data_IF_132778167034
#
_entry.id   IF_132778167034
#
_cell.length_a   1.000
_cell.length_b   1.000
_cell.length_c   1.000
_cell.angle_alpha   90.00
_cell.angle_beta   90.00
_cell.angle_gamma   90.00
#
_symmetry.space_group_name_H-M   'P 1'
#
loop_
_entity.id
_entity.type
_entity.pdbx_description
1 polymer ?
#
# COMPACT_ATOMS: atom_id res chain seq x y z
N UNK A 1 1.29 -5.79 -20.64
CA UNK A 1 0.03 -5.11 -20.44
C UNK A 1 -0.27 -5.39 -19.00
N UNK A 2 -0.84 -3.93 -18.49
CA UNK A 2 -1.45 -3.84 -17.78
C UNK A 2 -3.08 -3.06 -18.04
N UNK A 3 -3.85 -3.49 -17.14
CA UNK A 3 -5.31 -3.15 -17.08
C UNK A 3 -5.81 -2.54 -15.47
N UNK A 4 -6.32 -1.30 -15.24
CA UNK A 4 -6.61 -1.45 -14.47
C UNK A 4 -8.05 -1.77 -14.37
N UNK A 5 -8.80 -3.08 -13.43
CA UNK A 5 -9.96 -3.59 -13.62
C UNK A 5 -11.10 -2.41 -12.58
N UNK A 6 -10.63 -1.57 -11.84
CA UNK A 6 -11.67 -0.89 -11.21
C UNK A 6 -12.35 0.01 -12.16
N UNK A 7 -11.40 0.24 -13.64
CA UNK A 7 -11.91 1.30 -14.29
C UNK A 7 -12.63 0.48 -15.85
N UNK A 8 -12.40 -0.56 -15.43
CA UNK A 8 -12.57 -1.84 -16.57
C UNK A 8 -14.04 -2.79 -16.02
N UNK A 9 -14.19 -2.57 -15.14
CA UNK A 9 -15.51 -4.27 -14.48
C UNK A 9 -16.21 -4.54 -15.13
N UNK A 10 -16.68 -4.02 -16.49
CA UNK A 10 -17.77 -4.29 -17.39
C UNK A 10 -17.07 -4.80 -18.30
N UNK A 11 -15.60 -4.54 -18.82
CA UNK A 11 -15.14 -5.10 -20.16
C UNK A 11 -13.79 -5.88 -19.93
N UNK A 12 -13.84 -6.33 -18.35
CA UNK A 12 -12.39 -6.88 -18.25
C UNK A 12 -12.44 -8.13 -18.98
N UNK A 13 -12.78 -8.81 -19.16
CA UNK A 13 -13.15 -10.09 -20.06
C UNK A 13 -12.69 -10.11 -21.22
N UNK A 14 -12.95 -8.81 -22.31
CA UNK A 14 -12.57 -8.11 -23.43
C UNK A 14 -11.95 -7.68 -23.43
N UNK A 15 -11.13 -7.24 -22.33
CA UNK A 15 -10.20 -6.79 -22.78
C UNK A 15 -8.57 -7.52 -22.57
N UNK A 16 -8.86 -9.05 -21.61
CA UNK A 16 -7.82 -9.94 -21.35
C UNK A 16 -7.81 -10.44 -22.97
N UNK A 17 -9.04 -10.62 -23.20
CA UNK A 17 -9.27 -11.22 -24.68
C UNK A 17 -8.25 -10.50 -25.44
N UNK A 18 -8.51 -9.30 -25.69
CA UNK A 18 -7.45 -8.60 -26.54
C UNK A 18 -6.20 -8.53 -26.61
N UNK A 19 -5.58 -8.93 -25.20
CA UNK A 19 -4.06 -9.06 -25.06
C UNK A 19 -3.66 -10.19 -25.46
N UNK A 20 -4.65 -11.16 -26.12
CA UNK A 20 -4.19 -12.44 -26.59
C UNK A 20 -3.29 -13.62 -25.90
N UNK A 21 -1.96 -13.68 -26.31
CA UNK A 21 -1.68 -14.86 -25.77
C UNK A 21 -0.39 -13.94 -24.57
N UNK A 22 -0.35 -14.84 -23.18
CA UNK A 22 0.93 -14.18 -22.26
C UNK A 22 1.18 -15.40 -21.49
N UNK A 23 2.26 -14.95 -21.01
CA UNK A 23 3.11 -16.14 -20.49
C UNK A 23 2.27 -16.33 -18.55
N UNK A 24 1.92 -15.20 -18.08
CA UNK A 24 1.81 -15.32 -16.68
C UNK A 24 1.09 -13.95 -16.21
N UNK A 25 -0.27 -14.45 -15.27
CA UNK A 25 -0.94 -13.21 -14.68
C UNK A 25 -0.86 -12.96 -13.42
N UNK A 26 -0.65 -11.43 -13.49
CA UNK A 26 -0.23 -11.04 -12.20
C UNK A 26 -1.50 -9.85 -11.75
N UNK A 27 -1.90 -10.71 -10.76
CA UNK A 27 -3.17 -9.78 -9.80
C UNK A 27 -2.23 -8.82 -8.80
N UNK A 28 -2.80 -7.58 -9.04
CA UNK A 28 -2.40 -6.43 -7.55
C UNK A 28 -3.39 -5.61 -7.06
N UNK A 29 -3.55 -6.36 -6.09
CA UNK A 29 -4.19 -5.70 -4.89
C UNK A 29 -6.03 -6.61 -4.82
N UNK A 30 -6.24 -6.50 -6.16
CA UNK A 30 -7.35 -7.76 -6.49
C UNK A 30 -8.31 -6.81 -5.58
N UNK A 31 -9.02 -6.39 -5.03
CA UNK A 31 -10.34 -6.24 -4.75
C UNK A 31 -11.70 -6.19 -5.76
N UNK A 32 -12.77 -6.77 -4.93
CA UNK A 32 -14.04 -7.33 -5.72
C UNK A 32 -13.56 -8.21 -7.02
N UNK A 33 -12.14 -8.59 -7.32
CA UNK A 33 -12.16 -9.31 -8.78
C UNK A 33 -12.83 -10.85 -8.64
N UNK A 34 -12.97 -11.27 -9.76
CA UNK A 34 -14.06 -12.28 -9.69
C UNK A 34 -12.86 -13.25 -9.94
N UNK A 35 -13.55 -14.52 -8.88
CA UNK A 35 -12.81 -15.83 -8.99
C UNK A 35 -13.45 -16.59 -10.36
N UNK A 36 -14.36 -16.55 -11.07
CA UNK A 36 -14.71 -17.19 -12.24
C UNK A 36 -13.84 -16.28 -12.85
N UNK A 37 -13.43 -15.79 -13.31
CA UNK A 37 -11.82 -14.98 -14.48
C UNK A 37 -10.53 -16.01 -13.97
N UNK A 38 -10.45 -15.67 -12.94
CA UNK A 38 -9.16 -16.54 -12.77
C UNK A 38 -9.18 -17.81 -12.61
N UNK A 39 -10.24 -18.41 -12.73
CA UNK A 39 -10.28 -20.32 -12.75
C UNK A 39 -10.48 -20.16 -14.57
N UNK A 40 -10.82 -19.32 -15.65
CA UNK A 40 -10.93 -19.21 -16.81
C UNK A 40 -9.52 -18.94 -17.45
N UNK A 41 -8.39 -18.88 -16.90
CA UNK A 41 -7.14 -18.29 -17.15
C UNK A 41 -6.19 -19.65 -17.24
N UNK A 42 -6.26 -20.25 -17.67
CA UNK A 42 -4.87 -21.29 -17.81
C UNK A 42 -3.51 -21.00 -17.95
N UNK A 43 -3.32 -20.03 -17.41
CA UNK A 43 -1.87 -19.80 -17.13
C UNK A 43 -0.91 -19.36 -15.75
N UNK A 44 -0.28 -19.56 -15.49
CA UNK A 44 0.43 -19.44 -13.83
C UNK A 44 0.10 -17.76 -13.64
N UNK A 45 -0.80 -18.11 -12.24
CA UNK A 45 -1.56 -16.34 -11.77
C UNK A 45 -0.39 -16.15 -10.40
N UNK A 46 -0.16 -15.04 -10.38
CA UNK A 46 0.15 -14.43 -8.86
C UNK A 46 -0.55 -13.32 -8.30
N UNK A 47 -0.37 -13.21 -7.40
CA UNK A 47 -1.34 -12.49 -6.50
C UNK A 47 -0.14 -11.67 -5.88
N UNK A 48 -0.41 -10.14 -5.53
CA UNK A 48 0.16 -9.44 -4.37
C UNK A 48 -0.93 -9.06 -3.70
N UNK A 49 -1.27 -9.32 -2.84
CA UNK A 49 -2.41 -8.56 -1.76
C UNK A 49 -1.54 -7.61 -0.67
N UNK A 50 -2.24 -6.58 -0.72
CA UNK A 50 -1.21 -4.53 -0.55
C UNK A 50 -2.17 -4.33 0.44
N UNK A 51 -3.06 -5.27 0.99
CA UNK A 51 -3.65 -4.97 2.80
C UNK A 51 -3.64 -5.92 3.69
N UNK A 52 -3.89 -5.60 4.61
CA UNK A 52 -3.60 -6.45 5.92
C UNK A 52 -4.70 -8.07 5.99
N UNK A 53 -4.36 -9.01 6.10
CA UNK A 53 -5.46 -9.98 5.89
C UNK A 53 -6.43 -10.06 7.04
N UNK A 54 -7.17 -10.38 7.40
CA UNK A 54 -8.62 -10.33 7.39
C UNK A 54 -9.34 -8.86 8.08
N UNK A 55 -8.42 -7.67 7.46
CA UNK A 55 -9.22 -6.24 7.40
C UNK A 55 -10.81 -5.85 6.87
N UNK A 56 -11.50 -6.85 6.83
CA UNK A 56 -12.78 -6.66 5.75
C UNK A 56 -12.44 -6.24 4.78
N UNK A 57 -11.48 -6.94 3.80
CA UNK A 57 -11.50 -6.56 2.52
C UNK A 57 -11.47 -7.67 1.84
N UNK A 58 -11.99 -8.08 0.81
CA UNK A 58 -12.28 -9.12 -0.52
C UNK A 58 -10.72 -9.63 -0.71
N UNK A 59 -9.88 -9.73 -0.48
CA UNK A 59 -8.48 -9.77 -1.04
C UNK A 59 -8.22 -11.60 -0.12
N UNK A 60 -9.28 -11.47 1.48
CA UNK A 60 -8.63 -13.44 2.22
C UNK A 60 -9.20 -14.01 1.14
N UNK A 61 -10.84 -13.84 0.52
CA UNK A 61 -11.33 -14.60 -0.86
C UNK A 61 -10.14 -14.88 -2.10
N UNK A 62 -9.56 -14.22 -2.37
CA UNK A 62 -8.57 -14.49 -3.03
C UNK A 62 -7.72 -15.25 -2.99
N UNK A 63 -7.03 -15.03 -1.24
CA UNK A 63 -5.87 -15.34 -0.28
C UNK A 63 -6.29 -16.97 -0.82
N UNK A 64 -7.73 -17.16 0.17
CA UNK A 64 -7.95 -19.10 -0.22
C UNK A 64 -8.72 -19.43 -0.89
N UNK A 65 -8.33 -18.95 -1.95
CA UNK A 65 -9.02 -19.84 -3.65
C UNK A 65 -8.44 -20.38 -3.91
N UNK A 66 -6.80 -20.59 -3.84
CA UNK A 66 -6.34 -22.35 -4.06
C UNK A 66 -5.53 -21.88 -5.54
N UNK A 67 -5.88 -20.79 -6.23
CA UNK A 67 -5.88 -20.39 -8.09
C UNK A 67 -4.26 -19.74 -7.99
N UNK A 68 -4.15 -19.45 -7.16
CA UNK A 68 -2.54 -18.75 -7.38
C UNK A 68 -1.15 -19.87 -6.96
N UNK A 69 -0.61 -19.90 -7.80
CA UNK A 69 0.53 -20.24 -7.86
C UNK A 69 1.63 -19.62 -6.66
N UNK A 70 1.68 -18.43 -6.26
CA UNK A 70 2.43 -17.82 -5.64
C UNK A 70 2.06 -16.51 -5.17
N UNK A 71 1.86 -16.14 -3.63
CA UNK A 71 1.14 -14.78 -3.07
C UNK A 71 2.43 -13.90 -2.70
N UNK A 72 2.55 -12.84 -2.62
CA UNK A 72 2.90 -11.88 -2.29
C UNK A 72 2.16 -11.12 -1.42
N UNK A 73 2.85 -10.64 -0.21
CA UNK A 73 2.14 -9.96 1.05
C UNK A 73 2.90 -8.63 1.43
N UNK A 74 2.55 -7.51 2.15
CA UNK A 74 3.50 -6.57 2.59
C UNK A 74 4.50 -6.69 3.94
N UNK A 75 3.90 -7.91 4.65
CA UNK A 75 4.43 -8.03 6.14
C UNK A 75 4.71 -9.47 6.84
N UNK A 76 5.38 -9.60 7.48
CA UNK A 76 5.36 -11.24 7.92
C UNK A 76 4.41 -11.43 8.71
N UNK A 77 3.55 -10.51 9.23
CA UNK A 77 2.04 -10.69 10.16
C UNK A 77 1.25 -11.50 9.17
N UNK A 78 1.08 -10.76 7.84
CA UNK A 78 0.12 -11.27 7.03
C UNK A 78 0.85 -12.64 6.45
N UNK A 79 1.86 -13.12 6.46
CA UNK A 79 2.49 -14.00 5.73
C UNK A 79 2.39 -15.59 7.01
N UNK A 80 2.73 -14.61 7.83
CA UNK A 80 2.33 -15.96 9.21
C UNK A 80 0.65 -16.06 9.38
N UNK A 81 -0.12 -15.50 9.42
CA UNK A 81 -1.50 -15.49 9.14
C UNK A 81 -2.16 -16.11 8.24
N UNK A 82 -1.33 -16.28 7.39
CA UNK A 82 -2.43 -16.94 5.82
C UNK A 82 -2.08 -18.44 6.12
N UNK A 83 -0.52 -18.31 6.64
CA UNK A 83 0.00 -20.13 6.80
C UNK A 83 -0.63 -20.58 8.06
N UNK A 84 -1.31 -20.21 9.36
CA UNK A 84 -1.75 -20.38 10.37
C UNK A 84 -3.66 -20.22 9.94
N UNK A 85 -3.70 -19.48 9.00
CA UNK A 85 -5.45 -20.52 8.74
C UNK A 85 -5.38 -21.40 7.75
N UNK A 86 -4.38 -21.75 7.30
CA UNK A 86 -4.10 -23.22 6.15
C UNK A 86 -4.47 -22.65 4.99
N UNK A 87 -4.44 -21.32 4.70
CA UNK A 87 -4.76 -21.37 3.41
C UNK A 87 -3.67 -20.82 1.95
N UNK A 88 -2.84 -21.08 2.42
CA UNK A 88 -0.82 -21.37 1.70
C UNK A 88 -0.30 -21.85 2.51
N UNK A 89 0.77 -22.67 2.04
CA UNK A 89 1.72 -23.30 2.35
C UNK A 89 3.14 -22.22 2.51
N UNK A 90 4.10 -22.18 3.49
CA UNK A 90 4.76 -21.73 3.35
C UNK A 90 5.98 -20.64 2.11
N UNK A 91 5.98 -21.87 1.15
CA UNK A 91 6.64 -21.89 0.13
C UNK A 91 6.06 -21.31 -1.04
N UNK A 92 4.38 -20.92 -0.55
CA UNK A 92 3.98 -20.37 -1.83
C UNK A 92 3.83 -18.76 -0.91
N UNK A 93 4.41 -18.22 -0.40
CA UNK A 93 3.80 -16.91 0.61
C UNK A 93 5.07 -15.96 0.38
N UNK A 94 5.68 -15.21 -0.09
CA UNK A 94 6.96 -13.86 0.14
C UNK A 94 6.09 -12.93 0.66
N UNK A 95 6.99 -12.36 1.60
CA UNK A 95 7.17 -11.09 1.76
C UNK A 95 7.75 -10.11 0.62
N UNK A 96 6.70 -9.21 0.16
CA UNK A 96 7.07 -7.92 -0.78
C UNK A 96 6.40 -6.93 -0.25
N UNK A 97 7.09 -6.52 0.24
CA UNK A 97 6.99 -4.52 0.91
C UNK A 97 6.87 -3.91 0.08
N UNK A 98 5.86 -2.73 -0.09
CA UNK A 98 6.12 -1.64 -0.81
C UNK A 98 7.06 -0.95 -1.19
N UNK A 99 7.10 0.12 -1.89
CA UNK A 99 8.54 0.69 -2.71
C UNK A 99 7.42 2.16 -3.32
N UNK A 100 8.42 2.55 -4.13
CA UNK A 100 7.74 3.98 -4.75
C UNK A 100 8.62 4.11 -6.23
N UNK A 101 7.83 4.99 -6.62
CA UNK A 101 8.63 5.10 -8.08
C UNK A 101 9.40 6.87 -8.02
N UNK A 102 10.85 6.49 -8.09
CA UNK A 102 11.54 7.52 -8.66
C UNK A 102 11.19 9.30 -9.26
N UNK A 103 10.59 9.04 -10.24
CA UNK A 103 9.87 9.52 -11.13
C UNK A 103 9.24 10.92 -10.66
N UNK A 104 8.01 9.68 -9.63
CA UNK A 104 7.15 10.08 -9.01
C UNK A 104 7.64 11.11 -7.57
N UNK A 105 8.32 10.29 -7.06
CA UNK A 105 8.55 10.98 -5.79
C UNK A 105 10.53 11.62 -5.37
N UNK A 106 10.69 12.53 -5.32
CA UNK A 106 11.69 13.13 -5.51
C UNK A 106 12.15 14.23 -4.73
N UNK A 107 13.54 15.11 -4.37
CA UNK A 107 13.73 16.02 -3.73
C UNK A 107 13.38 17.31 -4.47
N UNK A 108 13.23 18.44 -4.28
CA UNK A 108 13.15 19.38 -4.48
C UNK A 108 14.51 20.40 -4.21
N UNK A 109 14.66 20.64 -4.96
CA UNK A 109 16.06 21.55 -4.93
C UNK A 109 15.83 22.94 -4.94
N UNK A 110 16.61 23.38 -3.69
CA UNK A 110 15.98 25.03 -3.08
C UNK A 110 14.62 25.18 -2.86
N UNK A 111 13.83 24.96 -2.64
CA UNK A 111 12.85 24.49 -1.73
C UNK A 111 12.72 25.13 -0.29
N UNK A 112 12.02 26.13 0.04
CA UNK A 112 12.28 26.60 1.60
C UNK A 112 11.69 25.10 2.02
N UNK A 113 11.78 25.37 2.98
CA UNK A 113 11.20 24.39 4.68
C UNK A 113 10.29 25.30 5.26
N UNK A 114 9.09 25.92 5.13
CA UNK A 114 8.25 25.89 5.55
C UNK A 114 6.88 26.13 6.22
N UNK A 115 7.05 24.25 6.51
CA UNK A 115 5.88 23.97 7.22
C UNK A 115 6.56 23.09 8.22
N UNK A 116 6.70 23.76 9.74
CA UNK A 116 7.09 23.24 10.79
C UNK A 116 6.88 21.29 10.66
N UNK A 117 5.72 20.95 10.82
CA UNK A 117 5.16 19.48 11.03
C UNK A 117 4.18 19.09 9.97
N UNK A 118 4.80 17.76 9.27
CA UNK A 118 3.02 17.69 8.09
C UNK A 118 2.61 16.31 8.58
N UNK A 119 1.27 16.36 8.63
CA UNK A 119 0.59 15.19 8.28
C UNK A 119 0.12 15.06 7.20
N UNK A 120 0.09 13.58 6.45
CA UNK A 120 -0.87 13.62 5.21
C UNK A 120 -1.52 12.19 5.18
N UNK A 121 -2.94 12.46 5.35
CA UNK A 121 -3.87 10.71 5.18
C UNK A 121 -5.32 11.26 5.70
N UNK A 122 -5.75 10.21 6.15
CA UNK A 122 -7.17 10.16 6.36
C UNK A 122 -7.01 10.34 8.09
N UNK A 123 -7.59 11.12 8.72
CA UNK A 123 -7.62 11.75 10.02
C UNK A 123 -9.29 11.12 10.81
N UNK A 124 -8.89 10.03 10.78
CA UNK A 124 -10.59 9.43 11.11
C UNK A 124 -9.66 8.29 12.56
N UNK A 125 -10.78 7.95 13.26
CA UNK A 125 -10.53 6.82 14.63
C UNK A 125 -9.50 7.25 15.57
N UNK A 126 -8.32 6.58 15.32
CA UNK A 126 -7.08 6.56 15.91
C UNK A 126 -6.08 7.90 15.90
N UNK A 127 -6.04 7.96 14.19
CA UNK A 127 -5.06 8.96 14.12
C UNK A 127 -5.86 10.66 14.48
N UNK A 128 -6.69 10.90 14.80
CA UNK A 128 -7.53 11.61 14.92
C UNK A 128 -7.28 12.14 16.48
N UNK A 129 -7.11 10.95 17.67
CA UNK A 129 -7.02 11.45 18.96
C UNK A 129 -5.76 11.61 18.63
N UNK A 130 -4.25 11.41 18.16
CA UNK A 130 -2.90 11.67 18.06
C UNK A 130 -2.79 12.82 17.45
N UNK A 131 -2.94 13.18 16.61
CA UNK A 131 -3.48 14.83 15.58
C UNK A 131 -3.90 15.90 16.34
N UNK A 132 -4.54 15.73 17.23
CA UNK A 132 -5.46 16.77 18.61
C UNK A 132 -4.42 16.65 19.46
N UNK A 133 -3.94 15.78 19.90
CA UNK A 133 -2.97 16.25 21.12
C UNK A 133 -1.17 16.74 20.58
N UNK A 134 -1.13 16.29 19.29
CA UNK A 134 0.26 17.08 18.92
C UNK A 134 -0.13 18.51 18.22
N UNK A 135 -1.44 18.76 17.60
CA UNK A 135 -1.60 20.19 17.52
C UNK A 135 -1.77 21.28 18.53
N UNK A 136 -2.05 20.86 19.67
CA UNK A 136 -1.98 21.63 20.81
C UNK A 136 -0.49 21.80 20.96
N UNK A 137 0.62 21.36 21.12
CA UNK A 137 1.58 21.37 21.24
C UNK A 137 2.95 21.66 20.16
N UNK A 138 2.89 21.99 18.57
CA UNK A 138 3.25 22.71 17.64
C UNK A 138 1.98 22.80 16.68
N UNK A 139 2.54 23.52 15.52
CA UNK A 139 2.19 23.97 14.45
C UNK A 139 2.04 22.42 13.32
N UNK A 140 1.21 21.91 13.50
CA UNK A 140 0.89 20.76 13.04
C UNK A 140 -0.12 21.51 11.65
N UNK A 141 0.45 21.47 10.25
CA UNK A 141 -0.43 21.01 8.95
C UNK A 141 -0.76 19.90 8.63
N UNK A 142 -2.13 20.06 8.71
CA UNK A 142 -2.77 18.56 8.24
C UNK A 142 -3.37 18.11 6.52
N UNK A 143 -3.08 17.53 6.10
CA UNK A 143 -3.89 17.54 5.05
C UNK A 143 -4.61 16.16 4.58
N UNK A 144 -5.61 15.73 3.51
CA UNK A 144 -5.91 14.48 3.44
C UNK A 144 -6.73 15.08 1.66
N UNK A 145 -6.41 13.75 1.16
CA UNK A 145 -7.09 13.65 0.01
C UNK A 145 -5.98 14.35 -1.27
N UNK A 146 -4.53 14.29 -0.64
CA UNK A 146 -3.54 15.12 -1.46
C UNK A 146 -2.80 14.00 -1.75
N UNK A 147 -2.02 13.76 -3.14
CA UNK A 147 -1.57 12.61 -3.73
C UNK A 147 -0.65 13.40 -5.06
N UNK A 148 0.18 12.77 -5.57
CA UNK A 148 0.97 12.90 -6.58
C UNK A 148 1.76 13.86 -7.05
N UNK A 149 1.93 15.01 -7.44
CA UNK A 149 2.71 16.28 -7.50
C UNK A 149 2.62 17.10 -6.13
N UNK A 150 1.66 17.45 -5.43
CA UNK A 150 0.82 17.97 -5.18
C UNK A 150 1.02 17.53 -3.41
N UNK A 151 1.62 16.17 -3.45
CA UNK A 151 1.59 15.60 -1.91
C UNK A 151 3.62 15.81 -1.72
N UNK A 152 4.28 15.18 -3.08
CA UNK A 152 5.76 16.05 -2.85
C UNK A 152 6.01 17.11 -2.78
N UNK A 153 5.18 18.11 -3.12
CA UNK A 153 5.46 19.39 -2.91
C UNK A 153 5.31 19.58 -1.21
N UNK A 154 4.33 19.16 -0.78
CA UNK A 154 4.31 19.60 0.43
C UNK A 154 5.03 18.82 1.45
N UNK A 155 5.52 17.45 1.33
CA UNK A 155 6.59 16.89 1.48
C UNK A 155 7.82 17.19 1.68
N UNK A 156 8.15 18.19 0.72
CA UNK A 156 9.91 18.97 0.41
C UNK A 156 9.59 19.84 1.37
N UNK A 157 8.51 20.47 1.22
CA UNK A 157 8.40 22.15 2.50
C UNK A 157 8.41 21.72 3.67
N UNK A 158 8.02 20.31 4.07
CA UNK A 158 7.72 19.96 5.08
C UNK A 158 9.38 20.27 6.18
N UNK A 159 9.59 20.58 7.76
CA UNK A 159 10.34 19.99 8.36
C UNK A 159 10.44 18.59 9.29
N UNK A 160 9.79 18.03 9.23
CA UNK A 160 9.14 16.63 9.71
C UNK A 160 8.19 16.47 9.36
N UNK A 161 7.85 15.28 8.79
CA UNK A 161 6.46 14.49 8.25
C UNK A 161 6.23 13.45 9.20
N UNK A 162 4.90 13.13 9.43
CA UNK A 162 4.40 12.29 10.83
C UNK A 162 3.29 11.17 9.62
N UNK A 163 4.37 10.04 10.12
CA UNK A 163 3.49 8.72 9.66
C UNK A 163 3.19 8.36 11.54
N UNK A 164 1.46 8.07 11.24
CA UNK A 164 0.68 7.50 12.49
C UNK A 164 -0.39 6.57 11.88
N UNK A 165 0.09 5.20 12.36
CA UNK A 165 -0.90 4.14 11.69
C UNK A 165 -2.58 4.18 11.91
N UNK A 166 -3.24 4.10 11.23
CA UNK A 166 -5.00 4.00 11.45
C UNK A 166 -5.65 3.02 12.09
N UNK A 167 -5.04 1.86 12.55
CA UNK A 167 -5.10 0.84 13.56
C UNK A 167 -4.36 0.65 14.01
N UNK A 168 -4.32 -0.19 15.46
CA UNK A 168 -3.28 -0.63 16.32
C UNK A 168 -2.91 -1.73 15.86
N UNK A 169 -1.97 -1.24 14.93
CA UNK A 169 -1.29 -2.98 13.97
C UNK A 169 -0.36 -1.91 13.53
N UNK A 170 1.18 -2.76 13.41
CA UNK A 170 1.87 -2.17 13.19
C UNK A 170 1.87 -2.20 11.28
N UNK A 171 2.25 -1.16 10.71
CA UNK A 171 2.41 -2.00 9.32
C UNK A 171 4.11 -0.68 8.64
N UNK A 172 4.58 -1.42 7.66
CA UNK A 172 5.87 -0.86 6.76
C UNK A 172 4.95 -0.02 5.53
N UNK A 173 4.13 0.76 6.22
CA UNK A 173 3.45 1.65 5.07
C UNK A 173 3.61 2.25 3.73
N UNK A 174 3.23 2.29 2.77
CA UNK A 174 3.38 3.21 0.98
C UNK A 174 4.19 4.44 2.01
N UNK A 175 3.19 5.13 1.97
CA UNK A 175 4.02 6.64 2.60
C UNK A 175 5.61 6.49 2.85
N UNK A 176 5.88 5.46 4.26
CA UNK A 176 7.36 5.81 4.32
C UNK A 176 8.55 6.08 3.34
N UNK A 177 8.37 4.92 2.43
CA UNK A 177 9.42 4.91 1.09
C UNK A 177 9.04 6.17 0.49
N UNK A 178 7.79 6.61 0.40
CA UNK A 178 7.37 7.93 -0.80
C UNK A 178 8.10 9.24 -0.26
N UNK A 179 8.10 9.13 1.22
CA UNK A 179 8.50 10.37 2.17
C UNK A 179 9.93 10.46 2.16
N UNK A 180 10.83 9.31 2.09
CA UNK A 180 12.23 9.13 2.78
C UNK A 180 12.90 9.32 0.69
N UNK A 181 12.28 9.30 -0.12
CA UNK A 181 12.39 9.72 -1.60
C UNK A 181 12.44 10.96 -1.92
N UNK A 182 11.41 11.62 -1.40
CA UNK A 182 11.58 12.93 -1.46
C UNK A 182 12.48 13.60 -0.32
N UNK A 183 13.59 12.89 0.59
CA UNK A 183 14.65 13.14 1.70
C UNK A 183 14.10 13.97 2.49
N UNK A 184 13.39 13.30 3.07
CA UNK A 184 12.27 14.57 3.91
C UNK A 184 12.80 13.67 5.11
N UNK A 185 12.41 14.36 6.68
CA UNK A 185 12.51 13.58 7.48
C UNK A 185 11.52 13.07 8.12
N UNK A 186 11.62 11.95 8.26
CA UNK A 186 10.44 11.18 9.05
C UNK A 186 10.35 10.70 10.39
N UNK A 187 9.56 11.32 11.04
CA UNK A 187 9.07 11.07 12.42
C UNK A 187 8.02 9.99 12.11
N UNK A 188 7.76 8.59 12.86
CA UNK A 188 7.52 7.28 13.01
C UNK A 188 6.36 7.00 14.36
N UNK A 189 5.11 6.84 14.13
CA UNK A 189 5.13 5.67 14.89
C UNK A 189 5.85 4.17 14.93
N UNK A 190 5.71 3.26 15.66
CA UNK A 190 6.89 1.80 15.86
C UNK A 190 6.50 0.90 14.40
N UNK A 191 6.77 0.68 13.78
CA UNK A 191 6.81 0.05 12.51
C UNK A 191 6.75 -1.18 12.95
N UNK A 192 6.39 -2.49 11.77
CA UNK A 192 6.44 -3.56 11.92
C UNK A 192 7.44 -4.22 12.31
N UNK A 193 7.73 -5.41 12.47
CA UNK A 193 9.15 -6.31 12.98
C UNK A 193 9.92 -6.71 11.79
N UNK A 194 9.54 -6.28 10.58
CA UNK A 194 10.16 -7.19 9.19
C UNK A 194 10.46 -5.76 8.68
N UNK A 195 10.24 -4.51 9.40
CA UNK A 195 10.83 -3.22 8.69
C UNK A 195 12.25 -2.93 8.39
N UNK A 196 12.36 -2.58 7.38
CA UNK A 196 13.95 -2.76 6.36
C UNK A 196 14.46 -1.53 7.18
N UNK A 197 13.92 -0.37 7.81
CA UNK A 197 14.42 0.85 8.17
C UNK A 197 14.91 0.60 9.50
N UNK A 198 15.68 1.74 9.93
CA UNK A 198 17.08 1.47 11.36
C UNK A 198 16.35 3.02 12.04
N UNK A 199 16.00 2.42 12.99
CA UNK A 199 15.47 3.80 13.78
C UNK A 199 16.66 4.72 14.27
N UNK A 200 16.48 5.94 14.24
CA UNK A 200 17.56 7.01 13.75
C UNK A 200 18.90 6.98 12.87
N UNK A 201 18.68 6.02 11.82
CA UNK A 201 19.75 6.16 10.85
C UNK A 201 18.46 6.53 9.54
N UNK A 202 17.52 5.71 9.21
CA UNK A 202 16.90 6.02 8.44
C UNK A 202 15.28 6.82 8.78
N UNK A 203 14.81 7.15 9.65
CA UNK A 203 13.96 7.73 10.31
C UNK A 203 13.65 7.34 11.50
N UNK A 204 12.70 7.92 12.75
CA UNK A 204 13.15 7.84 13.75
C UNK A 204 11.84 7.81 13.99
N UNK A 205 11.54 6.43 15.00
CA UNK A 205 10.51 5.71 15.60
C UNK A 205 10.24 5.84 17.27
N UNK A 206 8.64 5.96 17.28
CA UNK A 206 8.64 6.28 18.92
C UNK A 206 7.22 5.72 18.82
N UNK A 207 7.00 5.21 20.34
CA UNK A 207 6.31 4.21 20.87
C UNK A 207 4.84 4.91 21.30
N UNK A 208 4.38 6.47 21.48
CA UNK A 208 3.11 6.81 21.68
C UNK A 208 3.01 8.42 21.44
N UNK A 209 2.21 8.88 21.52
CA UNK A 209 2.26 10.24 21.09
C UNK A 209 2.90 11.35 22.47
N UNK A 210 3.38 11.20 23.17
CA UNK A 210 4.34 12.08 23.85
C UNK A 210 5.24 12.39 23.67
N UNK A 211 5.76 10.61 23.49
CA UNK A 211 7.37 10.49 22.91
C UNK A 211 7.45 10.79 21.53
N UNK A 212 6.53 11.44 20.51
CA UNK A 212 5.90 11.74 19.61
C UNK A 212 6.27 13.26 19.36
N UNK A 213 5.40 13.90 20.52
CA UNK A 213 5.72 15.52 20.60
C UNK A 213 6.82 15.91 21.56
N UNK A 214 7.53 15.19 22.28
CA UNK A 214 9.08 15.01 22.78
C UNK A 214 10.10 15.15 21.37
N UNK A 215 9.97 14.45 20.56
CA UNK A 215 10.67 14.34 19.48
C UNK A 215 10.78 15.44 18.08
N UNK A 216 8.91 15.55 17.90
CA UNK A 216 9.27 16.65 17.09
C UNK A 216 9.62 18.42 17.76
N UNK A 217 10.07 18.55 19.46
CA UNK A 217 10.69 19.93 20.07
C UNK A 217 12.02 19.60 19.61
N UNK A 218 12.57 18.48 19.71
CA UNK A 218 14.09 18.13 19.44
C UNK A 218 14.34 18.11 18.08
N UNK A 219 13.50 17.56 17.19
CA UNK A 219 13.80 17.53 15.79
C UNK A 219 13.49 18.81 14.91
N UNK A 220 12.97 19.65 15.93
CA UNK A 220 12.54 20.99 14.79
C UNK A 220 13.40 21.93 15.18
N UNK A 221 14.41 22.16 16.24
CA UNK A 221 15.39 22.78 16.48
C UNK A 221 16.93 22.37 16.29
N UNK A 222 16.61 21.15 16.01
CA UNK A 222 18.15 20.36 14.74
C UNK A 222 18.05 19.76 13.74
N UNK A 223 18.74 21.10 12.58
CA UNK A 223 18.47 21.07 11.46
C UNK A 223 19.02 19.75 10.80
N UNK A 224 20.12 19.41 11.40
CA UNK A 224 21.66 18.93 11.15
C UNK A 224 21.39 17.25 11.50
N UNK A 225 20.53 17.12 12.97
CA UNK A 225 19.84 16.06 12.93
C UNK A 225 19.48 15.22 11.58
N UNK A 226 18.23 15.98 11.57
CA UNK A 226 16.92 15.79 10.59
C UNK A 226 17.47 15.63 9.04
N UNK A 227 18.78 16.41 8.41
CA UNK A 227 19.36 16.39 7.51
C UNK A 227 20.00 15.10 7.35
N UNK A 228 20.69 14.43 8.14
CA UNK A 228 21.62 13.15 8.61
C UNK A 228 20.80 12.04 8.32
N UNK A 229 19.26 12.20 8.98
CA UNK A 229 18.65 10.89 9.25
C UNK A 229 17.93 11.03 7.61
N UNK A 230 17.16 12.01 7.15
CA UNK A 230 16.94 12.07 5.99
C UNK A 230 17.50 11.75 4.94
N UNK A 231 18.92 12.21 4.69
CA UNK A 231 19.81 10.99 3.87
C UNK A 231 19.86 10.19 4.16
N UNK A 232 20.47 9.45 5.33
CA UNK A 232 20.46 7.69 5.26
C UNK A 232 19.13 7.32 4.94
N UNK A 233 17.66 7.82 5.33
CA UNK A 233 16.60 6.89 4.51
C UNK A 233 16.05 7.23 3.29
N UNK A 234 16.89 8.00 2.38
CA UNK A 234 16.94 8.44 1.15
C UNK A 234 17.89 7.41 0.43
N UNK A 235 18.96 7.34 1.09
CA UNK A 235 20.13 6.05 0.30
C UNK A 235 19.21 4.94 0.28
N UNK A 236 19.06 4.51 1.77
CA UNK A 236 18.15 3.34 1.72
C UNK A 236 16.90 3.01 0.82
N UNK A 237 16.44 4.15 0.68
CA UNK A 237 15.23 3.87 -0.05
C UNK A 237 15.48 3.41 -1.64
N UNK A 238 16.18 4.36 -2.23
CA UNK A 238 16.85 4.52 -3.59
C UNK A 238 17.32 3.42 -4.03
N UNK A 239 18.36 2.65 -2.99
CA UNK A 239 18.80 1.43 -3.29
C UNK A 239 18.17 0.12 -3.67
N UNK A 240 17.37 0.02 -2.28
CA UNK A 240 16.62 -1.08 -2.14
C UNK A 240 15.37 -1.54 -2.67
N UNK A 241 14.62 0.23 -2.42
CA UNK A 241 13.22 -0.10 -2.43
C UNK A 241 12.46 0.57 -3.42
N UNK A 242 12.84 1.07 -4.41
CA UNK A 242 12.13 1.50 -6.13
C UNK A 242 10.83 0.34 -6.35
N UNK A 243 10.16 0.94 -7.03
CA UNK A 243 9.49 -0.46 -8.09
C UNK A 243 10.21 -0.68 -8.64
N UNK A 244 10.87 -0.55 -9.52
CA UNK A 244 12.02 -1.81 -10.19
C UNK A 244 12.68 -2.81 -9.57
N UNK A 245 12.73 -2.72 -8.35
CA UNK A 245 13.79 -3.43 -7.83
C UNK A 245 12.77 -4.33 -7.41
N UNK A 246 11.40 -4.25 -7.13
CA UNK A 246 10.41 -4.89 -6.83
C UNK A 246 9.76 -5.75 -8.47
N UNK A 247 9.95 -4.99 -9.38
CA UNK A 247 9.84 -5.69 -10.62
C UNK A 247 11.36 -6.86 -11.24
N UNK A 248 12.25 -6.63 -10.16
CA UNK A 248 13.09 -7.46 -10.92
C UNK A 248 13.24 -8.73 -9.79
N UNK A 249 12.52 -8.63 -8.66
CA UNK A 249 12.47 -9.43 -7.45
C UNK A 249 10.72 -10.23 -8.26
N UNK A 250 10.06 -10.00 -8.57
CA UNK A 250 8.94 -10.89 -9.70
C UNK A 250 9.03 -11.70 -10.59
N UNK A 251 9.88 -10.96 -11.31
CA UNK A 251 10.50 -11.27 -12.54
C UNK A 251 11.10 -12.67 -12.30
N UNK A 252 12.33 -13.10 -11.32
CA UNK A 252 12.98 -13.82 -10.62
C UNK A 252 12.05 -14.75 -10.38
N UNK A 253 11.29 -14.47 -9.83
CA UNK A 253 10.17 -15.84 -9.48
C UNK A 253 9.48 -16.19 -10.21
N UNK A 254 8.75 -15.61 -11.26
CA UNK A 254 7.72 -15.91 -12.42
C UNK A 254 8.71 -16.62 -13.46
N UNK A 255 9.99 -16.25 -13.56
CA UNK A 255 10.79 -16.95 -14.43
C UNK A 255 10.63 -18.90 -14.37
N UNK A 256 10.94 -19.13 -12.64
CA UNK A 256 10.60 -20.23 -12.39
C UNK A 256 9.70 -21.49 -12.53
N UNK A 257 8.32 -20.35 -12.60
CA UNK A 257 7.29 -21.34 -12.67
C UNK A 257 6.68 -21.22 -14.87
N UNK A 258 8.10 -20.69 -15.42
CA UNK A 258 7.72 -21.11 -16.90
C UNK A 258 7.39 -22.23 -17.36
N UNK A 259 6.54 -22.34 -18.01
CA UNK A 259 5.85 -24.13 -18.61
C UNK A 259 5.43 -23.42 -19.93
N UNK A 260 6.61 -23.65 -20.97
CA UNK A 260 6.16 -24.34 -22.49
C UNK A 260 5.07 -24.28 -23.06
N UNK A 261 3.76 -24.48 -23.99
CA UNK A 261 2.70 -25.12 -24.18
C UNK A 261 1.08 -24.59 -24.21
N UNK A 262 0.96 -24.09 -23.19
CA UNK A 262 -0.30 -24.12 -22.80
C UNK A 262 -0.68 -23.31 -23.76
N UNK A 263 -1.99 -23.38 -24.69
CA UNK A 263 -2.77 -22.09 -24.75
C UNK A 263 -3.89 -21.58 -24.11
N UNK A 264 -4.28 -20.73 -23.90
CA UNK A 264 -5.69 -19.97 -23.05
C UNK A 264 -7.02 -20.71 -23.79
N UNK A 265 -7.84 -21.93 -23.02
CA UNK A 265 -8.70 -21.95 -22.96
C UNK A 265 -9.68 -21.56 -22.13
N UNK A 266 -10.39 -20.48 -22.36
CA UNK A 266 -11.39 -20.00 -21.99
C UNK A 266 -12.89 -20.79 -21.98
N UNK A 267 -13.51 -21.12 -20.79
CA UNK A 267 -14.62 -22.11 -20.76
C UNK A 267 -16.05 -21.21 -20.98
N UNK A 268 -16.52 -20.85 -21.98
CA UNK A 268 -17.88 -20.13 -21.81
C UNK A 268 -18.88 -20.11 -20.85
N UNK A 269 -19.09 -21.08 -20.70
CA UNK A 269 -20.09 -20.90 -19.14
C UNK A 269 -19.32 -20.56 -17.89
N UNK A 270 -18.38 -21.18 -17.65
CA UNK A 270 -17.09 -20.14 -16.47
C UNK A 270 -17.10 -18.35 -16.68
N UNK A 271 -16.94 -18.13 -18.65
CA UNK A 271 -16.94 -16.84 -18.22
C UNK A 271 -18.30 -16.06 -18.42
N UNK A 272 -19.24 -16.59 -18.30
CA UNK A 272 -20.54 -15.84 -18.11
C UNK A 272 -20.70 -16.08 -16.44
N UNK A 273 -20.40 -17.04 -15.83
CA UNK A 273 -20.40 -16.84 -14.47
C UNK A 273 -19.76 -15.86 -14.00
N UNK A 274 -18.73 -15.49 -14.43
CA UNK A 274 -17.50 -14.73 -14.13
C UNK A 274 -17.89 -12.90 -13.93
N UNK A 275 -18.90 -12.79 -15.73
CA UNK A 275 -19.54 -11.36 -15.57
C UNK A 275 -20.64 -11.28 -14.24
N UNK A 276 -21.66 -12.25 -14.19
CA UNK A 276 -22.58 -12.10 -13.03
C UNK A 276 -21.89 -11.90 -11.91
N UNK A 277 -21.05 -13.35 -11.66
CA UNK A 277 -20.29 -12.23 -9.93
C UNK A 277 -19.73 -11.27 -10.21
N UNK A 278 -18.82 -10.30 -11.36
CA UNK A 278 -18.51 -9.42 -11.29
C UNK A 278 -19.72 -8.19 -10.68
N UNK A 279 -20.30 -8.53 -11.70
CA UNK A 279 -21.45 -7.48 -11.35
C UNK A 279 -22.28 -7.18 -9.82
N UNK A 280 -22.45 -8.94 -9.42
CA UNK A 280 -22.89 -8.81 -8.28
C UNK A 280 -22.19 -7.80 -7.19
N UNK A 281 -20.77 -8.47 -7.57
CA UNK A 281 -19.60 -8.08 -6.29
C UNK A 281 -19.68 -6.63 -6.65
N UNK A 282 -19.78 -5.87 -7.69
CA UNK A 282 -19.78 -4.63 -8.07
C UNK A 282 -21.01 -3.49 -7.49
N UNK A 283 -22.44 -3.76 -7.80
CA UNK A 283 -23.62 -3.81 -6.72
C UNK A 283 -23.53 -3.64 -5.37
N UNK A 284 -22.66 -4.83 -4.99
CA UNK A 284 -22.90 -4.76 -3.69
C UNK A 284 -21.98 -3.84 -2.61
N UNK A 285 -20.99 -4.06 -3.24
CA UNK A 285 -19.91 -2.33 -3.08
C UNK A 285 -20.27 -1.02 -3.28
N UNK A 286 -20.78 -1.15 -4.00
CA UNK A 286 -21.54 0.35 -4.51
C UNK A 286 -22.36 0.84 -3.17
N UNK A 287 -23.32 -0.37 -2.49
CA UNK A 287 -24.45 -0.47 -1.89
C UNK A 287 -23.56 -0.18 -0.85
N UNK A 288 -22.49 -0.74 -0.28
CA UNK A 288 -21.58 -0.74 0.70
C UNK A 288 -21.29 0.77 0.83
N UNK A 289 -20.28 1.50 -0.28
CA UNK A 289 -19.86 2.84 -0.35
C UNK A 289 -20.84 4.06 0.24
N UNK A 290 -22.00 3.85 -0.21
CA UNK A 290 -23.17 4.30 -0.22
C UNK A 290 -23.82 4.67 1.32
N UNK A 291 -23.53 3.33 1.96
CA UNK A 291 -24.04 3.42 3.41
C UNK A 291 -23.12 3.84 4.25
N UNK A 292 -21.57 3.69 3.61
CA UNK A 292 -20.52 4.06 4.82
C UNK A 292 -20.66 5.99 4.39
N UNK A 293 -20.96 6.60 3.55
CA UNK A 293 -20.61 7.45 3.05
C UNK A 293 -21.99 8.73 3.81
N UNK A 294 -23.06 8.21 3.94
CA UNK A 294 -24.13 8.18 4.54
C UNK A 294 -24.51 8.51 5.96
N UNK A 295 -23.67 7.16 6.49
CA UNK A 295 -23.33 7.26 7.98
C UNK A 295 -22.27 7.91 8.16
N UNK A 296 -21.12 8.09 7.75
CA UNK A 296 -20.51 9.31 7.75
C UNK A 296 -20.80 10.73 7.85
N UNK A 297 -21.72 11.77 7.04
CA UNK A 297 -22.27 12.51 6.86
C UNK A 297 -23.18 12.74 8.06
N UNK A 298 -24.17 11.50 8.35
CA UNK A 298 -24.88 11.71 9.32
C UNK A 298 -24.13 11.94 10.58
N UNK A 299 -22.70 11.36 10.89
CA UNK A 299 -22.28 11.57 12.02
C UNK A 299 -21.70 13.04 12.32
N UNK A 300 -21.30 13.37 11.23
CA UNK A 300 -21.28 14.95 10.97
C UNK A 300 -22.30 15.80 10.93
N UNK A 301 -23.71 15.19 11.34
CA UNK A 301 -24.37 16.34 11.08
C UNK A 301 -24.29 16.19 12.88
N UNK A 302 -24.17 15.34 14.08
CA UNK A 302 -24.28 14.98 15.16
C UNK A 302 -23.30 15.75 16.15
N UNK A 303 -22.33 15.81 15.39
CA UNK A 303 -21.12 16.28 15.89
C UNK A 303 -21.38 18.27 15.79
#
# INVERSE_FOLDING_TARGET
VTIDYRKHRKDIIQRIKQVGDFDYFFLQRGDDFPIGILKSINRPKFFWASELVSRNRDQDRLLNSGLFEHVFVHTLACKRSIIEKGWLTEDKVTVLLNGFDPESHYPIEGIKKDIDVLFIGNMLGRRRKWLDEIKRSCNLYEAVGIYGADMVQLVNRAKIVLNIHSEEYLDTETRLFEVMACRSFLLSERLSEDSPFVNGLHLVEVMDVKEMISSIQIYLESSELRQKISNGGYECVMENHTYLKRAELLLSLFTSYYKTGQNLSVDPIQLKKAVLESFYLYEKNRLLDSYRQLRYSIRKRFK
#
